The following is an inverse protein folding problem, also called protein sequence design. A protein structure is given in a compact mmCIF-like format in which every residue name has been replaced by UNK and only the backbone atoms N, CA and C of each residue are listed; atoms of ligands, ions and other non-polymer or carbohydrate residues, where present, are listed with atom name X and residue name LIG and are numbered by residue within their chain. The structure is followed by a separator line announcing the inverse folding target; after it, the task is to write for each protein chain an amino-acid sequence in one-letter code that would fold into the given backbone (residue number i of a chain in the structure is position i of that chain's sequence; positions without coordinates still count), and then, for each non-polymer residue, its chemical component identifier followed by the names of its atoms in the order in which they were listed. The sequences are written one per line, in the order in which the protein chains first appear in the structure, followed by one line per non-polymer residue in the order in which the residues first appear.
data_IF_855466574804
#
_entry.id   IF_855466574804
#
_cell.length_a   1.000
_cell.length_b   1.000
_cell.length_c   1.000
_cell.angle_alpha   90.00
_cell.angle_beta   90.00
_cell.angle_gamma   90.00
#
_symmetry.space_group_name_H-M   'P 1'
#
loop_
_entity.id
_entity.type
_entity.pdbx_description
1 polymer ?
#
# COMPACT_ATOMS: atom_id res chain seq x y z
N UNK A 1 4.82 -8.66 0.69
CA UNK A 1 3.98 -7.03 1.82
C UNK A 1 3.83 -5.87 0.69
N UNK A 2 3.03 -5.49 0.34
CA UNK A 2 3.07 -4.22 -0.20
C UNK A 2 3.01 -3.10 0.64
N UNK A 3 3.86 -2.32 0.87
CA UNK A 3 4.55 -0.63 1.92
C UNK A 3 3.91 0.21 1.14
N UNK A 4 3.30 1.15 1.81
CA UNK A 4 3.25 2.60 1.56
C UNK A 4 3.22 3.62 2.94
N UNK A 5 3.52 4.99 2.76
CA UNK A 5 3.47 5.85 3.83
C UNK A 5 2.26 5.56 4.58
N UNK A 6 2.54 5.37 5.51
CA UNK A 6 1.34 5.25 6.68
C UNK A 6 0.42 5.77 6.85
N UNK A 7 0.66 7.57 6.81
CA UNK A 7 -0.56 8.34 6.73
C UNK A 7 -0.97 8.57 5.63
N UNK A 8 -0.78 8.55 4.53
CA UNK A 8 -1.03 8.63 3.27
C UNK A 8 -2.46 7.34 2.82
N UNK A 9 -1.91 5.81 3.54
CA UNK A 9 -3.19 5.11 3.83
C UNK A 9 -4.09 5.03 4.93
N UNK A 10 -3.55 5.09 6.07
CA UNK A 10 -4.44 5.61 6.95
C UNK A 10 -5.97 6.71 6.91
N UNK A 11 -5.27 8.20 5.94
CA UNK A 11 -6.23 8.87 5.41
C UNK A 11 -7.04 8.01 4.20
N UNK A 12 -6.52 7.45 3.41
CA UNK A 12 -7.28 6.96 2.23
C UNK A 12 -8.48 6.17 3.03
N UNK A 13 -7.96 5.24 4.19
CA UNK A 13 -8.88 4.68 4.28
C UNK A 13 -10.14 5.34 5.17
N UNK A 14 -9.96 6.11 5.91
CA UNK A 14 -10.81 7.12 7.01
C UNK A 14 -11.28 8.17 5.67
N UNK A 15 -10.72 8.32 4.49
CA UNK A 15 -11.95 9.19 3.68
C UNK A 15 -13.08 8.05 2.81
N UNK A 16 -12.81 6.78 2.43
CA UNK A 16 -13.28 5.88 1.79
C UNK A 16 -14.48 5.16 2.60
N UNK A 17 -16.06 5.63 2.22
CA UNK A 17 -16.87 4.99 2.69
C UNK A 17 -16.93 3.48 2.24
N UNK A 18 -16.07 2.79 2.89
CA UNK A 18 -15.93 1.25 3.56
C UNK A 18 -17.00 0.80 4.23
N UNK A 19 -18.48 0.70 3.81
CA UNK A 19 -19.74 0.75 5.05
C UNK A 19 -19.93 -0.59 5.39
N UNK A 20 -19.11 -1.58 4.81
CA UNK A 20 -19.15 -3.40 5.07
C UNK A 20 -17.58 -3.52 6.57
N UNK A 21 -17.28 -2.17 6.35
CA UNK A 21 -16.10 -2.43 7.55
C UNK A 21 -16.18 -1.26 8.65
N UNK A 22 -17.15 -1.82 10.10
CA UNK A 22 -17.10 -0.75 10.87
C UNK A 22 -15.80 -0.24 11.86
N UNK A 23 -14.40 -1.15 11.59
CA UNK A 23 -13.74 0.26 11.98
C UNK A 23 -12.86 1.03 11.37
N UNK A 24 -13.46 1.08 10.13
CA UNK A 24 -12.79 2.24 9.63
C UNK A 24 -13.10 3.65 9.48
N UNK A 25 -14.15 3.35 10.12
CA UNK A 25 -14.81 5.04 10.40
C UNK A 25 -14.15 5.86 11.71
N UNK A 26 -13.05 4.79 12.49
CA UNK A 26 -12.48 5.04 13.75
C UNK A 26 -11.17 5.37 13.53
N UNK A 27 -10.70 6.59 13.39
CA UNK A 27 -9.24 6.32 13.73
C UNK A 27 -8.58 5.96 14.64
N UNK A 28 -8.75 5.76 15.54
CA UNK A 28 -8.04 4.77 16.47
C UNK A 28 -7.96 3.25 16.43
N UNK A 29 -9.06 2.34 15.83
CA UNK A 29 -8.93 1.21 15.44
C UNK A 29 -8.43 0.96 13.76
N UNK A 30 -8.34 2.16 13.18
CA UNK A 30 -7.20 2.35 11.92
C UNK A 30 -5.89 2.33 12.73
N UNK A 31 -5.18 2.85 13.12
CA UNK A 31 -4.34 3.15 14.15
C UNK A 31 -3.87 0.83 14.45
N UNK A 32 -4.58 0.80 15.30
CA UNK A 32 -4.67 -0.28 16.19
C UNK A 32 -4.89 -1.33 14.76
N UNK A 33 -4.94 -1.45 13.40
CA UNK A 33 -4.70 -2.25 12.58
C UNK A 33 -3.66 -2.38 12.51
N UNK A 34 -3.53 -0.96 11.63
CA UNK A 34 -1.75 -0.97 11.19
C UNK A 34 -0.67 -1.31 12.66
N UNK A 35 -0.97 -1.12 13.93
CA UNK A 35 -0.01 -1.80 14.80
C UNK A 35 -0.10 -3.20 14.66
N UNK A 36 -0.79 -4.11 14.92
CA UNK A 36 -1.29 -5.37 14.70
C UNK A 36 -0.69 -5.90 13.30
N UNK A 37 -0.78 -5.28 12.04
CA UNK A 37 -0.26 -5.61 10.98
C UNK A 37 1.08 -5.30 11.23
N UNK A 38 1.82 -4.12 11.40
CA UNK A 38 3.56 -4.22 11.58
C UNK A 38 3.59 -5.44 12.27
N UNK A 39 3.30 -5.49 13.57
CA UNK A 39 3.44 -6.73 14.40
C UNK A 39 3.64 -7.82 13.61
N UNK A 40 2.59 -8.47 13.20
CA UNK A 40 2.37 -9.75 12.39
C UNK A 40 3.47 -9.61 11.20
N UNK A 41 3.58 -9.24 10.38
CA UNK A 41 4.27 -9.07 9.39
C UNK A 41 6.00 -9.01 9.78
N UNK A 42 6.39 -8.61 10.62
CA UNK A 42 7.49 -8.32 11.82
C UNK A 42 8.31 -9.54 11.97
N UNK A 43 7.03 -10.85 12.52
CA UNK A 43 7.18 -11.89 13.22
C UNK A 43 7.68 -12.65 12.03
N UNK A 44 6.65 -12.86 10.84
CA UNK A 44 6.35 -13.49 9.55
C UNK A 44 8.25 -12.91 9.09
N UNK A 45 8.79 -11.90 8.65
CA UNK A 45 9.65 -11.62 8.39
C UNK A 45 11.12 -12.28 9.53
N UNK A 46 10.82 -11.78 10.33
CA UNK A 46 11.96 -12.82 11.64
C UNK A 46 12.42 -14.25 10.80
N UNK A 47 10.81 -14.85 11.31
CA UNK A 47 10.46 -16.79 10.63
C UNK A 47 10.67 -16.83 9.60
N UNK A 48 10.73 -16.01 8.27
CA UNK A 48 10.30 -16.46 7.20
C UNK A 48 11.30 -15.46 6.03
N UNK A 49 12.73 -15.07 6.27
CA UNK A 49 12.80 -13.77 5.72
C UNK A 49 13.19 -13.68 4.30
N UNK A 50 13.65 -15.30 3.82
CA UNK A 50 13.76 -15.64 2.06
C UNK A 50 12.19 -15.91 1.66
N UNK A 51 10.82 -15.54 2.10
CA UNK A 51 9.72 -15.58 1.61
C UNK A 51 8.68 -14.19 1.78
N UNK A 52 9.54 -13.32 2.48
CA UNK A 52 8.98 -11.87 2.44
C UNK A 52 9.70 -10.83 1.56
N UNK A 53 8.51 -10.51 0.39
CA UNK A 53 9.36 -9.10 -0.27
C UNK A 53 8.49 -7.81 0.12
N UNK A 54 9.47 -7.18 0.77
CA UNK A 54 8.99 -5.97 0.75
C UNK A 54 8.55 -5.11 -0.63
N UNK A 55 7.54 -4.47 -1.16
CA UNK A 55 7.10 -3.82 -2.36
C UNK A 55 6.85 -2.38 -1.72
N UNK A 56 7.79 -1.49 -1.86
CA UNK A 56 7.72 -0.26 -1.46
C UNK A 56 6.88 0.94 -2.72
N UNK A 57 5.69 0.73 -2.33
CA UNK A 57 4.76 1.60 -2.99
C UNK A 57 5.16 3.30 -4.04
N UNK A 58 5.96 3.65 -3.38
CA UNK A 58 6.30 5.54 -3.90
C UNK A 58 7.83 4.83 -4.61
N UNK A 59 8.84 3.59 -4.38
CA UNK A 59 9.54 3.82 -5.41
C UNK A 59 9.23 2.75 -6.53
N UNK A 60 7.94 2.13 -6.44
CA UNK A 60 7.56 1.51 -7.42
C UNK A 60 6.57 1.86 -8.48
N UNK A 61 5.90 2.86 -8.01
CA UNK A 61 5.83 4.03 -8.81
C UNK A 61 6.59 5.10 -9.59
N UNK A 62 7.55 5.25 -8.70
CA UNK A 62 9.04 5.79 -9.21
C UNK A 62 9.70 5.52 -10.13
N UNK A 63 10.34 4.02 -9.75
CA UNK A 63 10.90 2.97 -10.89
C UNK A 63 9.91 2.11 -11.44
N UNK A 64 9.01 1.87 -11.87
CA UNK A 64 8.20 0.81 -11.88
C UNK A 64 9.03 -0.28 -12.86
N UNK A 65 9.49 -0.13 -13.45
CA UNK A 65 10.26 -0.99 -14.78
C UNK A 65 11.60 -1.76 -13.53
N UNK A 66 12.23 -1.15 -13.01
CA UNK A 66 13.52 -1.57 -11.72
C UNK A 66 13.04 -2.10 -10.79
N UNK A 67 11.62 -1.74 -10.30
CA UNK A 67 10.94 -2.58 -9.20
C UNK A 67 9.95 -3.66 -9.90
N UNK A 68 9.83 -3.49 -10.97
CA UNK A 68 8.70 -5.15 -11.18
C UNK A 68 9.84 -6.20 -11.66
N UNK A 69 11.18 -5.86 -12.28
CA UNK A 69 12.10 -6.72 -12.18
C UNK A 69 12.09 -7.42 -10.74
N UNK A 70 13.05 -6.85 -9.59
CA UNK A 70 13.32 -7.10 -8.75
C UNK A 70 12.39 -8.07 -8.32
N UNK A 71 10.64 -7.71 -7.70
CA UNK A 71 9.86 -8.47 -7.42
C UNK A 71 9.40 -9.78 -8.41
N UNK A 72 9.64 -9.78 -9.99
CA UNK A 72 9.98 -10.76 -10.42
C UNK A 72 11.04 -11.64 -10.35
N UNK A 73 12.12 -11.12 -9.77
CA UNK A 73 13.48 -12.18 -9.66
C UNK A 73 13.21 -12.37 -8.05
N UNK A 74 12.83 -12.23 -7.55
CA UNK A 74 12.07 -12.69 -6.20
C UNK A 74 11.12 -13.54 -6.19
N UNK A 75 10.35 -13.55 -6.79
CA UNK A 75 9.09 -14.26 -7.37
C UNK A 75 9.81 -16.02 -8.02
N UNK A 76 11.17 -15.95 -8.61
CA UNK A 76 11.29 -17.02 -9.61
C UNK A 76 10.78 -16.58 -11.01
N UNK A 77 10.47 -15.81 -11.17
CA UNK A 77 9.54 -15.82 -13.07
C UNK A 77 10.31 -14.85 -13.59
N UNK A 78 10.16 -15.42 -15.30
CA UNK A 78 10.62 -13.80 -15.95
C UNK A 78 9.49 -13.02 -16.33
N UNK A 79 10.75 -11.84 -15.86
CA UNK A 79 9.74 -10.38 -16.06
C UNK A 79 9.83 -9.96 -17.68
N UNK A 80 8.19 -9.79 -17.78
CA UNK A 80 7.71 -9.45 -19.40
C UNK A 80 7.21 -7.74 -19.00
N UNK A 81 7.50 -7.03 -19.89
CA UNK A 81 6.77 -5.29 -20.51
C UNK A 81 5.70 -5.37 -19.95
N UNK A 82 4.94 -6.54 -20.52
CA UNK A 82 3.73 -6.33 -20.31
C UNK A 82 3.08 -6.13 -18.84
N UNK A 83 4.06 -6.48 -18.00
CA UNK A 83 3.71 -6.43 -16.39
C UNK A 83 3.19 -4.77 -15.81
N UNK A 84 3.99 -3.93 -16.73
CA UNK A 84 3.90 -2.62 -16.94
C UNK A 84 2.64 -2.00 -17.75
N UNK A 85 2.37 -2.98 -18.47
CA UNK A 85 1.07 -2.52 -19.61
C UNK A 85 -0.44 -3.33 -19.12
N UNK A 86 -0.59 -3.52 -17.69
CA UNK A 86 -1.90 -4.29 -17.20
C UNK A 86 -3.14 -3.64 -17.61
N UNK A 87 -3.04 -1.61 -17.33
CA UNK A 87 -4.22 -1.31 -18.11
C UNK A 87 -4.69 -1.19 -19.07
N UNK A 88 -3.96 -2.12 -20.00
CA UNK A 88 -4.35 -2.27 -21.54
C UNK A 88 -5.20 -3.90 -21.48
N UNK A 89 -5.45 -4.85 -20.60
CA UNK A 89 -6.19 -5.51 -20.00
C UNK A 89 -7.56 -5.30 -19.80
N UNK A 90 -8.23 -5.91 -20.91
CA UNK A 90 -9.98 -6.04 -20.60
C UNK A 90 -10.42 -7.35 -20.54
N UNK A 91 -9.88 -8.31 -20.34
CA UNK A 91 -10.33 -9.98 -19.77
C UNK A 91 -10.52 -10.04 -18.41
N UNK A 92 -9.51 -8.68 -17.39
CA UNK A 92 -9.97 -8.84 -16.08
C UNK A 92 -11.04 -7.76 -15.54
N UNK A 93 -12.01 -8.15 -15.05
CA UNK A 93 -12.61 -7.20 -14.60
C UNK A 93 -12.83 -7.00 -13.06
N UNK A 94 -12.41 -5.80 -12.49
CA UNK A 94 -11.79 -5.53 -10.72
C UNK A 94 -13.23 -5.42 -10.14
N UNK A 95 -13.46 -6.22 -8.95
CA UNK A 95 -15.01 -5.83 -8.52
C UNK A 95 -14.93 -4.45 -7.40
N UNK A 96 -13.14 -3.72 -7.05
CA UNK A 96 -12.89 -2.96 -5.72
C UNK A 96 -13.57 -1.47 -6.05
N UNK A 97 -13.13 -0.80 -5.23
CA UNK A 97 -12.96 0.81 -5.56
C UNK A 97 -12.06 1.41 -6.21
N UNK A 98 -11.12 0.25 -7.07
CA UNK A 98 -10.18 1.00 -7.64
C UNK A 98 -10.13 0.45 -9.19
N UNK A 99 -11.02 -0.09 -9.12
CA UNK A 99 -11.81 -0.68 -11.10
C UNK A 99 -10.80 0.91 -11.77
N UNK A 100 -10.92 1.97 -11.61
CA UNK A 100 -10.99 2.99 -12.64
C UNK A 100 -9.67 3.36 -12.40
N UNK A 101 -8.49 3.02 -11.61
CA UNK A 101 -7.40 3.41 -11.60
C UNK A 101 -6.39 2.40 -12.09
N UNK A 102 -6.81 0.84 -11.77
CA UNK A 102 -6.22 -0.02 -13.04
C UNK A 102 -6.47 -0.21 -14.09
N UNK A 103 -6.70 1.04 -14.46
CA UNK A 103 -7.08 0.97 -15.72
C UNK A 103 -6.42 2.46 -16.50
N UNK A 104 -5.53 3.28 -15.55
CA UNK A 104 -4.74 3.73 -16.17
C UNK A 104 -3.20 3.41 -15.83
N UNK A 105 -2.26 3.97 -16.87
CA UNK A 105 -0.99 3.53 -16.43
C UNK A 105 -0.16 3.99 -15.39
N UNK A 106 1.02 3.27 -14.95
CA UNK A 106 1.33 3.85 -13.55
C UNK A 106 1.12 5.21 -13.47
N UNK A 107 0.93 6.09 -12.21
CA UNK A 107 1.51 6.98 -12.08
C UNK A 107 1.91 7.66 -10.82
N UNK A 108 2.73 8.62 -11.29
CA UNK A 108 3.46 9.54 -9.38
C UNK A 108 2.58 9.53 -8.84
N UNK A 109 2.27 9.33 -7.47
CA UNK A 109 1.14 9.71 -6.43
C UNK A 109 2.27 10.48 -5.67
N UNK A 110 1.39 11.95 -5.65
CA UNK A 110 1.59 13.32 -5.02
C UNK A 110 1.33 12.74 -3.72
N UNK A 111 2.30 12.55 -2.67
CA UNK A 111 2.56 12.49 -1.29
C UNK A 111 1.76 13.89 -0.32
N UNK A 112 1.55 14.72 -1.33
CA UNK A 112 1.09 16.23 -0.91
C UNK A 112 -0.33 16.08 0.07
N UNK A 113 -1.23 15.70 -0.60
CA UNK A 113 -2.36 15.01 -1.01
C UNK A 113 -2.88 15.18 0.92
N UNK A 114 -2.66 14.55 1.03
CA UNK A 114 -2.84 14.25 2.98
C UNK A 114 -1.73 15.28 3.67
N UNK A 115 -1.19 16.11 3.39
CA UNK A 115 -0.28 17.07 4.75
C UNK A 115 -1.40 18.13 4.95
N UNK A 116 -2.82 18.50 4.84
CA UNK A 116 -3.36 19.14 5.74
C UNK A 116 -3.83 17.90 7.11
N UNK A 117 -4.06 16.69 6.63
CA UNK A 117 -4.19 15.99 7.88
C UNK A 117 -3.26 16.15 8.96
N UNK A 118 -1.92 16.13 8.42
CA UNK A 118 -0.49 15.86 9.72
C UNK A 118 -0.92 16.01 11.00
N UNK A 119 -1.30 17.20 11.51
CA UNK A 119 -1.47 17.41 12.56
C UNK A 119 -2.67 16.46 13.62
N UNK A 120 -3.93 16.65 12.86
CA UNK A 120 -4.66 15.81 13.21
C UNK A 120 -4.84 14.63 13.20
N UNK A 121 -3.46 13.75 12.41
CA UNK A 121 -3.55 12.15 13.04
C UNK A 121 -2.02 12.49 13.99
N UNK A 122 -1.24 13.56 13.59
CA UNK A 122 -0.03 12.93 14.81
C UNK A 122 -0.46 12.74 16.23
N UNK A 123 -1.89 13.50 16.88
CA UNK A 123 -2.29 13.21 18.06
C UNK A 123 -2.57 11.71 18.14
N UNK A 124 -2.65 11.03 17.24
CA UNK A 124 -3.06 9.49 17.88
C UNK A 124 -1.48 8.89 17.07
N UNK A 125 -0.80 9.20 16.18
CA UNK A 125 0.30 8.64 15.59
C UNK A 125 1.66 8.58 16.62
N UNK A 126 1.83 9.21 17.41
CA UNK A 126 2.53 9.74 18.14
C UNK A 126 2.57 8.10 19.38
N UNK A 127 1.51 7.45 19.41
CA UNK A 127 1.88 6.37 20.72
C UNK A 127 2.42 5.22 19.94
N UNK A 128 2.66 5.42 18.20
CA UNK A 128 3.50 4.39 17.77
C UNK A 128 4.47 4.58 17.12
N UNK A 129 5.53 3.51 17.09
CA UNK A 129 6.84 3.78 16.94
C UNK A 129 7.43 3.55 15.36
N UNK A 130 5.87 2.96 14.45
CA UNK A 130 6.57 2.63 13.43
C UNK A 130 5.42 3.86 12.75
N UNK A 131 5.13 4.87 13.37
CA UNK A 131 4.48 6.23 12.26
C UNK A 131 5.24 7.27 11.94
N UNK A 132 6.89 7.61 12.96
CA UNK A 132 7.54 8.50 12.17
C UNK A 132 8.48 8.34 10.89
#
# INVERSE_FOLDING_TARGET
NCRRRALSSIISIFQNNLTELSWVHNLENIFKYFDNYFKIIGEFKKKYSNFVYDLDFENFTNNPEIESKKLMSFCNLPWDKKCLEFYKRKDIVSKTTSYQQIRKAIYKHTANKYLPYKEFINQYGNKYSWFN
#
